data_IF_925941679405
#
_entry.id   IF_925941679405
#
_cell.length_a   1.000
_cell.length_b   1.000
_cell.length_c   1.000
_cell.angle_alpha   90.00
_cell.angle_beta   90.00
_cell.angle_gamma   90.00
#
_symmetry.space_group_name_H-M   'P 1'
#
loop_
_entity.id
_entity.type
_entity.pdbx_description
1 polymer ?
#
# COMPACT_ATOMS: atom_id res chain seq x y z
N UNK A 1 -11.08 -18.83 31.64
CA UNK A 1 -9.85 -19.31 30.68
C UNK A 1 -10.26 -19.04 29.05
N UNK A 2 -9.00 -18.51 28.97
CA UNK A 2 -9.22 -18.00 27.46
C UNK A 2 -7.90 -19.34 26.54
N UNK A 3 -7.99 -19.60 25.34
CA UNK A 3 -6.80 -20.69 24.79
C UNK A 3 -6.54 -20.32 23.53
N UNK A 4 -4.97 -20.15 23.76
CA UNK A 4 -4.43 -19.58 22.31
C UNK A 4 -3.81 -21.08 21.86
N UNK A 5 -3.38 -21.82 21.26
CA UNK A 5 -2.61 -22.77 19.93
C UNK A 5 -1.59 -22.17 18.80
N UNK A 6 -0.18 -22.30 19.73
CA UNK A 6 0.85 -21.38 18.84
C UNK A 6 2.05 -22.84 18.21
N UNK A 7 1.87 -23.15 17.32
CA UNK A 7 3.01 -24.54 17.01
C UNK A 7 2.89 -26.02 17.39
N UNK A 8 1.25 -25.76 17.94
CA UNK A 8 0.70 -27.33 18.59
C UNK A 8 0.69 -26.73 20.65
N UNK A 9 1.48 -25.89 20.98
CA UNK A 9 1.63 -26.11 21.96
C UNK A 9 0.12 -24.78 22.77
N UNK A 10 -0.48 -25.36 23.47
CA UNK A 10 -1.50 -24.42 24.31
C UNK A 10 -0.96 -23.52 25.01
N UNK A 11 -1.33 -22.23 25.28
CA UNK A 11 -0.90 -20.90 25.68
C UNK A 11 -2.16 -20.62 26.37
N UNK A 12 -2.71 -20.44 27.56
CA UNK A 12 -3.48 -20.33 28.63
C UNK A 12 -3.75 -18.82 28.87
N UNK A 13 -4.58 -18.28 29.05
CA UNK A 13 -4.95 -16.94 29.87
C UNK A 13 -6.26 -17.30 30.76
N UNK A 14 -5.87 -16.76 32.08
CA UNK A 14 -6.99 -17.26 33.08
C UNK A 14 -7.19 -15.67 33.68
N UNK A 15 -9.06 -15.73 33.73
CA UNK A 15 -9.66 -14.53 33.61
C UNK A 15 -9.27 -13.91 35.14
N UNK A 16 -8.52 -15.16 36.12
CA UNK A 16 -7.99 -13.48 37.32
C UNK A 16 -6.94 -14.91 38.21
N UNK A 17 -6.29 -14.05 39.26
CA UNK A 17 -5.32 -14.66 39.93
C UNK A 17 -5.73 -16.31 40.74
N UNK A 18 -6.87 -15.83 41.22
CA UNK A 18 -7.79 -17.51 41.87
C UNK A 18 -7.79 -18.43 40.74
N UNK A 19 -8.48 -18.49 39.17
CA UNK A 19 -8.21 -19.08 38.80
C UNK A 19 -6.80 -19.62 38.79
N UNK A 20 -6.12 -18.67 38.22
CA UNK A 20 -4.77 -19.23 38.05
C UNK A 20 -3.96 -20.23 38.80
N UNK A 21 -4.38 -19.50 40.51
CA UNK A 21 -3.52 -20.71 41.33
C UNK A 21 -4.37 -22.19 41.66
N UNK A 22 -5.30 -21.79 40.82
CA UNK A 22 -6.41 -23.64 41.30
C UNK A 22 -5.35 -24.21 39.97
N UNK A 23 -4.57 -23.97 39.03
CA UNK A 23 -3.86 -24.52 38.10
C UNK A 23 -2.32 -24.99 38.27
N UNK A 24 -2.10 -23.74 38.54
CA UNK A 24 -0.79 -23.65 38.78
C UNK A 24 -0.23 -22.57 40.56
N UNK A 25 -0.92 -23.31 41.14
CA UNK A 25 -0.48 -22.73 43.15
C UNK A 25 0.75 -22.62 42.93
N UNK A 26 1.97 -23.03 42.92
CA UNK A 26 3.22 -22.77 43.47
C UNK A 26 4.33 -22.13 42.21
N UNK A 27 3.36 -21.53 41.22
CA UNK A 27 4.18 -20.52 40.13
C UNK A 27 4.39 -19.38 40.57
N UNK A 28 5.64 -18.54 40.33
CA UNK A 28 5.69 -17.24 40.50
C UNK A 28 4.28 -16.23 39.79
N UNK A 29 3.92 -14.88 40.56
CA UNK A 29 3.14 -14.55 39.51
C UNK A 29 3.83 -12.73 40.03
N UNK A 30 4.00 -12.41 38.13
CA UNK A 30 4.67 -11.03 38.26
C UNK A 30 3.12 -9.94 38.49
N UNK A 31 3.22 -9.07 39.07
CA UNK A 31 2.19 -8.20 38.96
C UNK A 31 1.66 -7.45 37.92
N UNK A 32 3.04 -6.44 37.85
CA UNK A 32 3.44 -5.80 37.23
C UNK A 32 3.76 -6.53 35.67
N UNK A 33 2.91 -6.54 34.51
CA UNK A 33 3.85 -7.37 33.17
C UNK A 33 5.04 -6.31 32.38
N UNK A 34 4.80 -5.14 32.44
CA UNK A 34 6.09 -4.84 32.26
C UNK A 34 7.64 -5.54 32.74
N UNK A 35 7.15 -5.86 34.08
CA UNK A 35 8.65 -6.13 34.15
C UNK A 35 8.63 -8.11 33.77
N UNK A 36 7.78 -8.51 33.52
CA UNK A 36 7.50 -10.12 33.31
C UNK A 36 8.52 -10.59 32.05
N UNK A 37 9.59 -11.46 32.73
CA UNK A 37 10.49 -12.16 32.19
C UNK A 37 10.22 -13.25 30.75
N UNK A 38 10.90 -13.72 29.59
CA UNK A 38 10.66 -14.94 28.74
C UNK A 38 9.59 -16.22 30.10
N UNK A 39 9.25 -16.68 29.76
CA UNK A 39 7.95 -17.90 30.62
C UNK A 39 7.68 -17.74 31.83
N UNK A 40 7.65 -16.03 32.43
CA UNK A 40 7.04 -15.46 33.72
C UNK A 40 5.70 -15.40 33.50
N UNK A 41 4.83 -15.42 34.44
CA UNK A 41 3.35 -15.42 34.35
C UNK A 41 3.47 -13.98 34.77
N UNK A 42 2.74 -12.87 34.49
CA UNK A 42 2.05 -12.05 34.44
C UNK A 42 0.78 -11.26 34.29
N UNK A 43 0.18 -10.17 35.47
CA UNK A 43 -1.55 -9.84 35.56
C UNK A 43 -1.06 -8.67 34.33
N UNK A 44 -2.42 -8.86 34.14
CA UNK A 44 -2.51 -7.90 33.11
C UNK A 44 -3.44 -6.51 33.60
N UNK A 45 -3.03 -5.53 33.13
CA UNK A 45 -4.15 -4.27 33.67
C UNK A 45 -5.71 -4.78 33.95
N UNK A 46 -6.42 -5.62 33.63
CA UNK A 46 -7.97 -5.74 33.84
C UNK A 46 -7.70 -7.21 34.41
N UNK A 47 -6.47 -7.29 35.05
CA UNK A 47 -6.89 -8.37 36.11
C UNK A 47 -6.60 -9.69 35.69
N UNK A 48 -6.29 -10.15 34.41
CA UNK A 48 -6.53 -11.40 33.40
C UNK A 48 -4.66 -11.94 33.98
N UNK A 49 -4.65 -13.49 34.02
CA UNK A 49 -3.10 -13.56 34.28
C UNK A 49 -2.85 -14.73 32.76
N UNK A 50 -1.29 -14.62 32.46
CA UNK A 50 -1.10 -15.19 30.93
C UNK A 50 0.65 -14.85 31.22
N UNK A 51 1.04 -16.00 30.27
CA UNK A 51 2.63 -16.24 29.97
C UNK A 51 3.04 -15.46 29.27
N UNK A 52 4.29 -14.87 29.76
CA UNK A 52 5.05 -14.35 28.46
C UNK A 52 5.68 -15.01 27.76
N UNK A 53 5.55 -15.18 26.81
CA UNK A 53 6.09 -16.17 25.84
C UNK A 53 7.39 -15.52 25.13
N UNK A 54 7.78 -14.10 25.02
CA UNK A 54 8.91 -13.85 24.61
C UNK A 54 8.68 -12.00 24.94
N UNK A 55 10.16 -11.73 25.52
CA UNK A 55 10.55 -10.51 25.40
C UNK A 55 11.42 -9.94 24.65
N UNK A 56 11.61 -9.05 24.26
CA UNK A 56 12.78 -7.97 23.06
C UNK A 56 12.59 -6.86 23.50
N UNK A 57 13.62 -5.82 22.68
CA UNK A 57 14.02 -4.98 22.56
C UNK A 57 13.50 -4.05 21.44
N UNK A 58 13.12 -2.99 21.58
CA UNK A 58 12.72 -2.13 20.18
C UNK A 58 13.96 -0.95 20.41
N UNK A 59 14.66 -0.79 19.79
CA UNK A 59 15.41 0.71 19.14
C UNK A 59 14.80 1.57 18.38
N UNK A 60 15.07 2.50 18.91
CA UNK A 60 14.30 3.76 18.45
C UNK A 60 15.59 4.02 17.14
N UNK A 61 15.11 4.32 16.29
CA UNK A 61 16.45 4.63 14.88
C UNK A 61 16.96 5.96 14.76
N UNK A 62 15.35 6.98 15.50
CA UNK A 62 15.55 8.37 15.79
C UNK A 62 16.57 9.07 16.98
N UNK A 63 16.51 8.03 17.91
CA UNK A 63 17.54 8.25 19.35
C UNK A 63 18.64 7.32 19.68
N UNK A 64 19.35 7.76 19.44
CA UNK A 64 21.05 6.44 20.18
C UNK A 64 20.36 6.66 21.49
N UNK A 65 20.35 5.43 22.53
CA UNK A 65 20.26 5.02 23.53
C UNK A 65 18.82 4.54 24.24
N UNK A 66 17.80 5.04 23.57
CA UNK A 66 16.32 4.83 23.96
C UNK A 66 16.14 3.58 23.28
N UNK A 67 16.04 2.35 24.23
CA UNK A 67 15.75 1.21 23.97
C UNK A 67 14.09 1.09 24.81
N UNK A 68 12.94 0.43 24.14
CA UNK A 68 12.20 0.11 24.52
C UNK A 68 11.93 -1.50 24.90
N UNK A 69 11.41 -1.95 25.95
CA UNK A 69 10.88 -3.11 26.05
C UNK A 69 10.04 -3.92 25.45
N UNK A 70 9.35 -5.07 24.76
CA UNK A 70 8.41 -5.30 24.35
C UNK A 70 8.40 -6.81 25.09
N UNK A 71 6.89 -7.04 25.69
CA UNK A 71 6.34 -8.44 25.90
C UNK A 71 5.93 -9.29 25.05
N UNK A 72 5.75 -10.49 24.50
CA UNK A 72 4.11 -11.12 23.90
C UNK A 72 3.99 -11.91 24.61
N UNK A 73 2.30 -11.85 24.70
CA UNK A 73 1.86 -13.02 25.26
C UNK A 73 0.57 -13.41 24.50
N UNK A 74 -0.12 -14.83 24.57
CA UNK A 74 -1.57 -15.49 24.42
C UNK A 74 -2.33 -13.76 23.95
N UNK A 75 -2.55 -13.12 24.38
CA UNK A 75 -3.18 -11.98 24.45
C UNK A 75 -2.98 -11.10 23.10
N UNK A 76 -1.64 -10.75 23.07
CA UNK A 76 -1.01 -10.17 22.06
C UNK A 76 0.46 -9.52 22.51
N UNK A 77 0.94 -8.65 21.64
CA UNK A 77 2.60 -7.98 21.54
C UNK A 77 2.19 -6.90 22.06
N UNK A 78 2.69 -6.25 23.54
CA UNK A 78 2.77 -5.01 23.95
C UNK A 78 4.02 -4.19 24.29
N UNK A 79 4.09 -3.25 24.28
CA UNK A 79 5.55 -2.07 24.33
C UNK A 79 5.62 -1.96 25.94
N UNK A 80 6.24 -2.14 26.56
CA UNK A 80 6.31 -1.57 28.19
C UNK A 80 6.44 -0.21 28.34
N UNK A 81 5.35 0.47 28.02
CA UNK A 81 5.39 1.95 27.88
C UNK A 81 4.04 2.63 29.21
N UNK A 82 4.20 3.12 29.84
CA UNK A 82 3.37 2.96 31.01
C UNK A 82 1.97 3.85 30.59
N UNK A 83 1.85 4.30 29.34
CA UNK A 83 0.68 4.76 28.51
C UNK A 83 0.26 3.42 27.86
N UNK A 84 0.69 2.37 27.77
CA UNK A 84 -0.07 1.12 27.01
C UNK A 84 -0.21 0.02 28.25
N UNK A 85 -1.98 -0.06 28.17
CA UNK A 85 -2.28 -1.02 28.93
C UNK A 85 -2.55 -2.69 27.92
N UNK A 86 -2.34 -3.44 28.70
CA UNK A 86 -2.77 -4.98 28.03
C UNK A 86 -3.72 -5.22 29.20
N UNK A 87 -4.83 -5.77 28.08
CA UNK A 87 -6.29 -6.12 28.53
C UNK A 87 -6.96 -6.49 27.30
N UNK A 88 -8.07 -7.10 27.61
CA UNK A 88 -9.25 -7.65 26.66
C UNK A 88 -8.95 -8.78 26.02
N UNK A 89 -9.48 -9.27 25.41
CA UNK A 89 -9.57 -10.36 24.30
C UNK A 89 -8.29 -10.98 23.54
N UNK A 90 -8.13 -11.78 23.02
CA UNK A 90 -6.92 -12.35 22.57
C UNK A 90 -7.06 -11.95 20.67
N UNK A 91 -6.04 -10.90 20.61
CA UNK A 91 -5.96 -10.65 19.61
C UNK A 91 -5.72 -11.25 18.52
N UNK A 92 -6.77 -10.67 17.03
CA UNK A 92 -6.74 -12.04 15.83
C UNK A 92 -5.13 -12.22 15.30
N UNK A 93 -4.03 -10.92 15.51
CA UNK A 93 -2.88 -10.81 15.32
C UNK A 93 -2.00 -10.86 16.20
N UNK A 94 -1.37 -11.99 16.91
CA UNK A 94 -0.81 -11.86 18.67
C UNK A 94 0.93 -11.07 18.19
N UNK A 95 1.03 -11.11 17.06
CA UNK A 95 3.04 -10.89 16.98
C UNK A 95 2.90 -9.02 16.73
N UNK A 96 1.57 -8.24 16.36
CA UNK A 96 1.30 -7.13 15.76
C UNK A 96 0.93 -6.39 16.83
N UNK A 97 1.95 -5.36 17.24
CA UNK A 97 1.87 -4.38 18.33
C UNK A 97 0.36 -3.41 18.41
N UNK A 98 -0.30 -3.62 16.61
CA UNK A 98 -1.52 -2.46 16.77
C UNK A 98 -3.10 -3.62 17.48
N UNK A 99 -3.90 -3.17 17.74
CA UNK A 99 -5.13 -3.89 18.26
C UNK A 99 -5.96 -4.26 17.24
N UNK A 100 -5.86 -3.35 15.90
CA UNK A 100 -6.56 -3.84 14.67
C UNK A 100 -6.73 -5.01 14.48
N UNK A 101 -7.98 -5.77 14.63
CA UNK A 101 -8.03 -7.12 14.14
C UNK A 101 -8.21 -7.20 12.40
N UNK A 102 -7.88 -6.27 12.14
CA UNK A 102 -7.51 -6.24 10.52
C UNK A 102 -6.39 -6.64 9.70
N UNK A 103 -6.32 -7.58 8.36
CA UNK A 103 -5.69 -7.89 8.33
C UNK A 103 -4.43 -7.08 7.51
N UNK A 104 -2.96 -6.94 7.40
CA UNK A 104 -2.15 -6.34 7.25
C UNK A 104 -2.35 -5.85 5.40
N UNK A 105 -2.96 -6.87 4.90
CA UNK A 105 -3.73 -6.32 3.45
C UNK A 105 -4.59 -5.06 3.47
N UNK A 106 -5.81 -5.83 4.14
CA UNK A 106 -6.58 -4.81 4.48
C UNK A 106 -6.44 -2.88 4.62
N UNK A 107 -5.51 -3.22 5.84
CA UNK A 107 -4.83 -1.98 6.67
C UNK A 107 -3.89 -1.44 5.48
N UNK A 108 -3.40 -1.82 4.56
CA UNK A 108 -2.73 -1.51 3.36
C UNK A 108 -3.48 -1.13 2.17
N UNK A 109 -4.81 -1.39 2.47
CA UNK A 109 -5.95 -0.64 1.15
C UNK A 109 -7.05 0.40 1.96
N UNK A 110 -7.39 0.27 3.29
CA UNK A 110 -8.06 0.81 3.86
C UNK A 110 -7.45 2.08 4.14
N UNK A 111 -6.18 2.50 3.72
CA UNK A 111 -5.41 3.42 4.44
C UNK A 111 -5.88 4.85 3.83
N UNK A 112 -6.16 5.72 4.55
CA UNK A 112 -6.77 6.80 4.22
C UNK A 112 -5.51 7.78 3.50
N UNK A 113 -4.17 7.93 4.30
CA UNK A 113 -3.78 8.67 3.69
C UNK A 113 -2.42 8.31 3.18
N UNK A 114 -1.47 9.11 2.02
CA UNK A 114 -0.27 8.52 1.42
C UNK A 114 0.95 7.96 1.89
N UNK A 115 1.53 7.55 1.93
CA UNK A 115 2.90 7.28 2.36
C UNK A 115 4.10 7.36 1.58
N UNK A 116 5.22 8.27 2.10
CA UNK A 116 6.14 8.89 1.10
C UNK A 116 6.66 7.44 0.50
N UNK A 117 6.76 6.51 0.45
CA UNK A 117 6.85 5.46 -0.63
C UNK A 117 5.92 5.09 -1.53
N UNK A 118 4.69 5.27 -1.44
CA UNK A 118 3.55 5.69 -2.21
C UNK A 118 3.40 6.49 -3.65
N UNK A 119 4.16 7.88 -2.79
CA UNK A 119 4.71 8.95 -3.64
C UNK A 119 5.75 8.83 -4.46
N UNK A 120 6.45 7.90 -3.93
CA UNK A 120 8.09 7.62 -4.87
C UNK A 120 7.98 6.34 -5.97
N UNK A 121 6.81 5.54 -5.60
CA UNK A 121 6.09 4.46 -6.44
C UNK A 121 5.38 5.80 -7.46
N UNK A 122 4.21 6.02 -7.14
CA UNK A 122 3.61 6.60 -8.01
C UNK A 122 4.25 7.84 -9.15
N UNK A 123 5.68 8.20 -8.31
CA UNK A 123 6.48 8.73 -9.13
C UNK A 123 7.00 7.72 -10.45
N UNK A 124 7.37 7.07 -9.94
CA UNK A 124 8.57 5.74 -10.87
C UNK A 124 7.43 5.42 -12.19
N UNK A 125 5.76 4.92 -11.46
CA UNK A 125 4.76 4.59 -12.69
C UNK A 125 4.74 5.85 -13.39
N UNK A 126 4.58 6.59 -13.03
CA UNK A 126 4.28 7.96 -13.96
C UNK A 126 5.58 8.31 -14.97
N UNK A 127 6.53 7.75 -14.74
CA UNK A 127 7.60 8.13 -15.77
C UNK A 127 7.96 6.76 -16.33
N UNK A 128 6.97 5.91 -16.13
CA UNK A 128 6.83 4.60 -17.24
C UNK A 128 7.66 3.68 -16.83
N UNK A 129 8.17 3.36 -15.61
CA UNK A 129 8.59 1.96 -14.88
C UNK A 129 7.65 1.10 -14.90
N UNK A 130 8.12 -0.03 -14.97
CA UNK A 130 7.44 -1.40 -14.58
C UNK A 130 6.55 -1.61 -13.28
N UNK A 131 5.82 -2.13 -13.06
CA UNK A 131 5.31 -2.17 -11.83
C UNK A 131 6.11 -2.38 -10.63
N UNK A 132 6.21 -4.09 -10.96
CA UNK A 132 7.55 -4.51 -10.17
C UNK A 132 8.80 -3.54 -9.59
N UNK A 133 9.47 -3.02 -11.18
CA UNK A 133 10.51 -2.32 -11.37
C UNK A 133 10.71 -0.88 -10.07
N UNK A 134 8.99 -0.31 -10.56
CA UNK A 134 8.94 0.96 -9.31
C UNK A 134 8.55 0.47 -8.23
N UNK A 135 8.22 -0.37 -7.57
CA UNK A 135 7.94 -1.26 -6.58
C UNK A 135 9.16 -0.99 -5.94
N UNK A 136 10.22 -1.73 -6.03
CA UNK A 136 11.60 -2.21 -5.89
C UNK A 136 12.51 -0.97 -5.89
N UNK A 137 12.18 0.37 -6.53
CA UNK A 137 12.87 1.21 -6.76
C UNK A 137 12.19 2.06 -5.03
N UNK A 138 11.01 2.15 -5.36
CA UNK A 138 10.29 3.02 -4.06
C UNK A 138 10.03 2.09 -2.60
N UNK A 139 10.52 0.38 -2.32
CA UNK A 139 10.61 0.06 -1.42
C UNK A 139 11.54 -1.02 -1.42
N UNK A 140 12.33 -1.27 -0.15
CA UNK A 140 13.55 -1.96 0.00
C UNK A 140 13.02 -3.40 -0.03
N UNK A 141 13.33 -3.91 -1.01
CA UNK A 141 12.60 -5.49 -1.77
C UNK A 141 13.88 -5.60 -2.99
N UNK A 142 13.86 -7.07 -2.65
CA UNK A 142 14.78 -7.40 -4.20
C UNK A 142 13.75 -8.95 -5.02
N UNK A 143 12.80 -9.04 -4.16
CA UNK A 143 11.97 -10.39 -4.62
C UNK A 143 11.08 -9.53 -5.64
N UNK A 144 10.90 -9.99 -6.65
CA UNK A 144 10.38 -9.27 -7.96
C UNK A 144 9.26 -9.91 -8.07
N UNK A 145 8.49 -10.90 -8.03
CA UNK A 145 7.39 -11.34 -7.63
C UNK A 145 6.22 -10.83 -6.63
N UNK A 146 7.03 -10.78 -6.07
CA UNK A 146 6.66 -9.97 -4.51
C UNK A 146 6.80 -8.52 -4.94
N UNK A 147 7.10 -8.24 -5.26
CA UNK A 147 7.23 -6.88 -5.79
C UNK A 147 6.05 -6.49 -6.99
N UNK A 148 5.47 -7.29 -8.05
CA UNK A 148 4.57 -7.11 -8.95
C UNK A 148 3.26 -7.06 -8.22
N UNK A 149 2.99 -8.36 -7.33
CA UNK A 149 2.01 -8.60 -6.45
C UNK A 149 1.48 -7.65 -5.76
N UNK A 150 2.88 -7.22 -4.40
CA UNK A 150 2.68 -5.62 -3.74
C UNK A 150 2.05 -4.13 -4.48
N UNK A 151 2.85 -4.31 -5.97
CA UNK A 151 2.65 -3.13 -6.74
C UNK A 151 1.07 -3.13 -7.60
N UNK A 152 0.33 -4.37 -7.86
CA UNK A 152 -0.65 -4.29 -8.34
C UNK A 152 -1.62 -4.20 -7.13
N UNK A 153 -1.39 -4.29 -5.97
CA UNK A 153 -2.39 -4.17 -4.73
C UNK A 153 -2.18 -2.68 -4.63
N UNK A 154 -1.26 -2.05 -4.82
CA UNK A 154 -1.36 -0.47 -4.58
C UNK A 154 -1.96 0.14 -5.15
N UNK A 155 -2.12 -0.30 -6.94
CA UNK A 155 -2.60 1.09 -7.88
C UNK A 155 -3.90 0.16 -8.01
N UNK A 156 -4.11 -0.80 -7.12
CA UNK A 156 -6.00 -0.88 -7.30
C UNK A 156 -6.44 0.09 -6.53
N UNK A 157 -5.64 0.97 -5.90
CA UNK A 157 -6.60 1.61 -3.98
C UNK A 157 -6.47 3.40 -5.18
N UNK A 158 -7.66 3.94 -4.95
CA UNK A 158 -7.60 5.11 -5.63
C UNK A 158 -6.76 6.30 -5.20
N UNK A 159 -6.39 6.48 -4.02
CA UNK A 159 -5.26 7.02 -3.12
C UNK A 159 -4.27 6.82 -4.37
N UNK A 160 -3.56 5.36 -4.50
CA UNK A 160 -2.28 5.35 -5.62
C UNK A 160 -2.74 5.90 -6.54
N UNK A 161 -3.80 5.51 -7.54
CA UNK A 161 -4.14 5.88 -8.49
C UNK A 161 -4.49 7.68 -9.08
N UNK A 162 -5.03 8.50 -7.77
CA UNK A 162 -4.71 10.11 -7.47
C UNK A 162 -3.26 10.18 -7.74
N UNK A 163 -2.21 9.90 -7.10
CA UNK A 163 -1.18 9.89 -6.92
C UNK A 163 -0.13 9.63 -8.48
N UNK A 164 -0.66 8.83 -8.98
CA UNK A 164 -0.10 8.62 -10.69
C UNK A 164 -0.56 9.51 -11.41
N UNK A 165 -1.83 10.26 -11.42
CA UNK A 165 -2.50 11.48 -12.18
C UNK A 165 -1.90 12.47 -11.80
N UNK A 166 -1.88 12.84 -10.66
CA UNK A 166 -1.04 14.22 -10.56
C UNK A 166 0.86 14.05 -10.84
N UNK A 167 1.39 12.79 -10.91
CA UNK A 167 2.61 12.50 -11.42
C UNK A 167 2.98 12.77 -12.42
N UNK A 168 1.80 12.28 -13.54
CA UNK A 168 1.63 12.50 -15.01
C UNK A 168 1.04 13.99 -15.59
N UNK A 169 0.61 14.34 -14.61
CA UNK A 169 -0.04 15.92 -15.66
C UNK A 169 1.05 16.44 -14.78
N UNK A 170 1.83 16.61 -14.01
CA UNK A 170 2.64 17.33 -13.96
C UNK A 170 3.93 16.61 -14.88
N UNK A 171 4.05 15.75 -15.08
CA UNK A 171 5.20 15.29 -16.20
C UNK A 171 4.95 16.49 -17.83
N UNK A 172 3.28 15.61 -18.03
CA UNK A 172 3.05 16.72 -19.44
C UNK A 172 3.02 18.01 -19.42
N UNK A 173 2.66 18.51 -18.26
CA UNK A 173 3.24 20.02 -17.79
C UNK A 173 4.87 20.77 -18.21
N UNK A 174 5.57 19.91 -17.61
CA UNK A 174 7.36 20.02 -17.83
C UNK A 174 7.43 19.59 -18.81
N UNK A 175 6.61 18.61 -19.95
CA UNK A 175 6.86 18.63 -21.64
C UNK A 175 6.14 19.37 -22.66
N UNK A 176 5.49 20.77 -21.85
CA UNK A 176 4.89 21.44 -22.32
C UNK A 176 3.23 21.00 -23.37
N UNK A 177 3.19 19.40 -23.06
CA UNK A 177 2.10 18.79 -23.62
C UNK A 177 1.05 19.31 -22.82
N UNK A 178 0.05 20.56 -22.39
CA UNK A 178 -1.03 21.20 -22.00
C UNK A 178 -2.29 20.36 -22.63
N UNK A 179 -3.79 20.81 -21.85
CA UNK A 179 -5.04 20.41 -22.60
C UNK A 179 -4.68 20.55 -24.09
N UNK A 180 -4.99 22.13 -24.36
CA UNK A 180 -4.67 23.10 -25.40
C UNK A 180 -3.99 23.08 -26.30
N UNK A 181 -2.62 22.45 -25.86
CA UNK A 181 -1.84 22.06 -27.48
C UNK A 181 -2.18 20.63 -28.03
N UNK A 182 -2.52 19.62 -26.81
CA UNK A 182 -3.03 18.52 -27.52
C UNK A 182 -4.63 18.89 -28.41
N UNK A 183 -5.69 19.88 -27.90
CA UNK A 183 -6.84 20.24 -28.79
C UNK A 183 -6.60 20.55 -29.95
N UNK A 184 -4.85 21.83 -30.06
CA UNK A 184 -4.80 22.10 -31.29
C UNK A 184 -3.82 21.26 -32.05
N UNK A 185 -3.50 20.08 -31.72
CA UNK A 185 -2.75 19.22 -32.75
C UNK A 185 -4.15 18.21 -33.07
N UNK A 186 -5.42 18.15 -32.43
CA UNK A 186 -6.17 17.30 -33.14
C UNK A 186 -7.19 17.87 -34.24
N UNK A 187 -7.13 19.60 -33.54
CA UNK A 187 -7.43 20.63 -34.90
C UNK A 187 -6.53 20.54 -36.01
N UNK A 188 -5.60 20.64 -35.68
CA UNK A 188 -4.44 20.29 -37.05
C UNK A 188 -4.56 19.07 -37.89
N UNK A 189 -5.09 18.02 -37.39
CA UNK A 189 -5.18 16.69 -38.46
C UNK A 189 -6.31 16.76 -38.59
N UNK A 190 -7.32 17.41 -38.17
CA UNK A 190 -8.69 17.84 -38.76
C UNK A 190 -8.60 18.43 -39.87
N UNK A 191 -8.12 19.68 -39.90
CA UNK A 191 -7.52 20.44 -41.04
C UNK A 191 -6.76 20.03 -41.99
N UNK A 192 -5.88 19.03 -42.01
CA UNK A 192 -4.42 18.88 -42.43
C UNK A 192 -5.54 18.02 -44.25
N UNK A 193 -5.23 18.49 -45.42
CA UNK A 193 -5.86 18.08 -46.60
C UNK A 193 -5.49 16.53 -46.54
N UNK A 194 -4.12 16.27 -46.19
CA UNK A 194 -2.94 14.94 -46.34
C UNK A 194 -3.68 13.99 -45.40
N UNK A 195 -4.25 14.05 -44.20
CA UNK A 195 -4.47 13.39 -43.35
C UNK A 195 -5.76 12.36 -44.04
N UNK A 196 -5.91 11.13 -43.55
CA UNK A 196 -7.02 10.22 -43.98
C UNK A 196 -8.25 10.89 -43.18
N UNK A 197 -9.30 10.78 -44.15
CA UNK A 197 -10.65 10.46 -43.61
C UNK A 197 -10.76 9.73 -42.07
N UNK A 198 -10.75 8.44 -42.01
CA UNK A 198 -10.56 8.07 -41.13
C UNK A 198 -10.29 8.39 -39.76
N UNK A 199 -8.74 9.02 -40.03
CA UNK A 199 -8.36 9.73 -38.65
C UNK A 199 -9.05 11.31 -38.52
N UNK A 200 -9.53 12.07 -39.16
CA UNK A 200 -9.99 12.92 -39.10
C UNK A 200 -11.61 12.61 -38.55
N UNK A 201 -11.87 12.27 -38.81
CA UNK A 201 -13.51 11.44 -38.17
C UNK A 201 -13.51 11.33 -36.59
N UNK A 202 -12.38 10.57 -36.31
CA UNK A 202 -11.92 9.74 -35.06
C UNK A 202 -11.02 11.56 -34.16
N UNK A 203 -10.64 11.91 -34.34
CA UNK A 203 -10.25 13.03 -33.94
C UNK A 203 -11.74 13.92 -33.79
N UNK A 204 -12.38 14.27 -34.76
CA UNK A 204 -13.96 15.25 -34.83
C UNK A 204 -14.71 14.60 -33.51
N UNK A 205 -14.71 12.76 -33.78
CA UNK A 205 -15.60 12.35 -32.37
C UNK A 205 -15.18 12.61 -31.11
N UNK A 206 -13.78 12.48 -31.10
CA UNK A 206 -13.10 12.72 -30.04
C UNK A 206 -13.18 13.82 -29.09
N UNK A 207 -13.37 15.14 -30.06
CA UNK A 207 -13.34 16.53 -29.68
C UNK A 207 -15.21 16.36 -29.39
N UNK A 208 -16.07 15.76 -30.48
CA UNK A 208 -17.19 16.07 -29.74
C UNK A 208 -17.88 15.40 -28.52
N UNK A 209 -17.01 14.11 -27.81
CA UNK A 209 -17.03 13.86 -26.82
C UNK A 209 -16.50 14.51 -25.72
N UNK A 210 -15.63 15.77 -25.86
CA UNK A 210 -14.74 16.17 -25.09
C UNK A 210 -15.66 17.39 -24.61
N UNK A 211 -16.93 17.52 -26.11
CA UNK A 211 -17.43 19.45 -25.84
C UNK A 211 -18.50 19.06 -25.08
N UNK A 212 -18.78 17.53 -24.99
CA UNK A 212 -20.28 17.04 -24.52
C UNK A 212 -21.64 17.06 -25.63
N UNK A 213 -21.28 17.34 -26.66
CA UNK A 213 -21.95 16.75 -27.88
C UNK A 213 -22.84 15.33 -28.30
N UNK A 214 -22.02 15.14 -27.24
CA UNK A 214 -22.60 13.05 -27.85
C UNK A 214 -23.02 12.83 -26.65
N UNK A 215 -24.41 12.47 -26.57
CA UNK A 215 -24.89 11.34 -25.33
C UNK A 215 -23.96 10.45 -25.11
N UNK A 216 -23.41 10.09 -24.08
CA UNK A 216 -22.90 9.49 -23.51
C UNK A 216 -23.12 8.81 -21.92
N UNK A 217 -24.75 8.30 -22.40
CA UNK A 217 -25.55 7.70 -21.30
C UNK A 217 -24.84 6.49 -21.56
N UNK A 218 -23.95 6.04 -20.91
CA UNK A 218 -23.03 4.60 -20.43
C UNK A 218 -22.02 4.94 -19.73
N UNK A 219 -22.39 5.18 -18.20
CA UNK A 219 -20.70 4.47 -16.95
C UNK A 219 -21.19 3.35 -17.69
N UNK A 220 -20.80 2.56 -18.66
CA UNK A 220 -19.56 1.79 -18.23
C UNK A 220 -18.58 1.66 -17.51
N UNK A 221 -18.15 1.14 -16.50
CA UNK A 221 -16.84 1.19 -16.07
C UNK A 221 -15.53 0.62 -17.20
N UNK A 222 -15.58 1.12 -18.16
CA UNK A 222 -13.93 1.00 -18.89
C UNK A 222 -13.34 1.61 -17.97
N UNK A 223 -12.64 0.64 -16.80
CA UNK A 223 -11.47 0.35 -16.85
C UNK A 223 -10.74 0.00 -17.81
N UNK A 224 -10.54 0.93 -18.87
CA UNK A 224 -9.26 0.63 -19.69
C UNK A 224 -7.86 1.15 -18.95
N UNK A 225 -7.44 -0.29 -18.57
CA UNK A 225 -6.04 -0.31 -18.04
C UNK A 225 -4.71 0.86 -18.49
N UNK A 226 -4.91 1.67 -18.02
CA UNK A 226 -4.12 2.90 -18.55
C UNK A 226 -2.43 1.82 -18.05
N UNK A 227 -2.13 1.44 -19.26
CA UNK A 227 -0.79 0.40 -19.10
C UNK A 227 0.02 1.27 -18.81
N UNK A 228 -0.06 2.85 -18.86
CA UNK A 228 0.97 3.83 -19.04
C UNK A 228 1.74 3.63 -20.56
N UNK A 229 2.43 4.67 -21.03
CA UNK A 229 3.12 4.78 -22.19
C UNK A 229 4.59 4.12 -22.14
N UNK A 230 4.92 2.95 -23.26
CA UNK A 230 5.92 2.22 -23.17
C UNK A 230 7.38 3.46 -22.72
N UNK A 231 8.43 2.97 -22.10
CA UNK A 231 9.44 3.51 -22.19
C UNK A 231 10.30 4.17 -23.86
N UNK A 232 9.74 3.33 -24.64
CA UNK A 232 10.01 4.27 -25.65
C UNK A 232 9.32 5.40 -26.20
N UNK A 233 8.03 5.57 -25.87
CA UNK A 233 6.83 6.47 -26.07
C UNK A 233 7.41 7.52 -24.96
N UNK A 234 8.30 7.10 -24.05
CA UNK A 234 8.08 8.24 -23.03
C UNK A 234 9.93 8.75 -23.33
N UNK A 235 10.53 8.23 -24.33
CA UNK A 235 11.82 8.88 -24.40
C UNK A 235 11.45 9.95 -25.51
N UNK A 236 11.09 9.55 -26.59
CA UNK A 236 10.40 10.08 -27.74
C UNK A 236 9.80 11.28 -27.40
N UNK A 237 8.80 11.49 -26.25
CA UNK A 237 7.98 12.27 -25.34
C UNK A 237 9.56 13.34 -24.97
N UNK A 238 10.37 12.90 -24.58
CA UNK A 238 11.45 13.81 -23.67
C UNK A 238 12.12 13.63 -24.95
N UNK A 239 12.71 13.65 -26.08
CA UNK A 239 13.70 13.69 -27.32
C UNK A 239 13.31 14.47 -27.92
N UNK A 240 11.77 14.71 -28.51
CA UNK A 240 10.90 16.01 -29.60
C UNK A 240 10.85 15.86 -30.44
N UNK A 241 11.16 14.04 -30.75
CA UNK A 241 11.29 13.89 -31.85
C UNK A 241 9.70 13.23 -32.76
N UNK A 242 8.91 14.03 -33.31
CA UNK A 242 7.57 13.78 -33.63
C UNK A 242 7.45 12.27 -34.61
N UNK A 243 8.62 11.54 -35.49
CA UNK A 243 8.95 10.83 -36.18
C UNK A 243 8.71 9.50 -35.86
N UNK A 244 8.96 9.12 -34.78
CA UNK A 244 9.59 7.86 -34.05
C UNK A 244 7.79 7.44 -33.34
N UNK A 245 6.88 8.34 -32.80
CA UNK A 245 5.59 8.20 -32.15
C UNK A 245 4.59 7.64 -33.63
N UNK A 246 5.03 7.98 -34.71
CA UNK A 246 4.18 7.57 -36.09
C UNK A 246 4.35 5.90 -35.89
N UNK A 247 5.50 6.52 -36.50
CA UNK A 247 6.01 4.20 -36.48
C UNK A 247 6.27 3.20 -35.69
N UNK A 248 5.82 4.01 -34.44
CA UNK A 248 4.95 3.46 -32.93
C UNK A 248 3.92 2.72 -33.52
N UNK A 249 3.40 3.51 -33.64
CA UNK A 249 1.61 3.32 -33.68
C UNK A 249 1.31 2.55 -35.41
N UNK A 250 2.31 2.24 -36.12
CA UNK A 250 2.04 0.94 -37.08
C UNK A 250 2.38 -0.12 -36.75
N UNK A 251 3.16 -0.31 -36.47
CA UNK A 251 3.83 -2.27 -35.72
C UNK A 251 2.52 -2.82 -35.16
N UNK A 252 1.49 -2.64 -34.85
CA UNK A 252 0.52 -3.35 -34.20
C UNK A 252 -0.36 -3.55 -35.81
N UNK A 253 0.10 -4.31 -36.19
CA UNK A 253 -0.06 -5.82 -37.17
C UNK A 253 0.82 -7.22 -36.74
N UNK A 254 0.22 -8.07 -36.19
CA UNK A 254 -0.35 -9.21 -36.56
C UNK A 254 -0.54 -9.85 -35.01
#
# INVERSE_FOLDING_TARGET
MLVRKIKNIEHRVYSNEDEFRQYCPSEDLTRNWRDGTEGSWVTTDDGQVCQVLRRGELKNSQSTGVCNNYVRTAIGTFVCRDNIEMSGELRKNMYSFGSNNISPYRQKIDRKKATRREFLFAKYVAQGNGIAEAFMKAYPTNNEKYADYQGKILLSTERVKNLIREEVDKVLHEAEITPLYLLGKMKEVVDDNGSQDKDKIQALKTLMQISGMMDTEKRTESVTLFQGFTKEQLDAIQGGDSKKLIEASREVEK
#
